data_IF_185181914289
#
_entry.id   IF_185181914289
#
_cell.length_a   1.000
_cell.length_b   1.000
_cell.length_c   1.000
_cell.angle_alpha   90.00
_cell.angle_beta   90.00
_cell.angle_gamma   90.00
#
_symmetry.space_group_name_H-M   'P 1'
#
loop_
_entity.id
_entity.type
_entity.pdbx_description
1 polymer ?
#
# COMPACT_ATOMS: atom_id res chain seq x y z
N UNK A 1 -5.67 -2.45 12.72
CA UNK A 1 -3.87 -1.54 12.84
C UNK A 1 -4.14 -0.43 13.88
N UNK A 2 -3.08 -0.60 14.26
CA UNK A 2 -3.05 -0.02 16.09
C UNK A 2 -2.57 1.40 15.48
N UNK A 3 -2.69 2.61 16.30
CA UNK A 3 -2.71 3.91 16.06
C UNK A 3 -1.94 4.28 16.96
N UNK A 4 -0.71 5.09 16.54
CA UNK A 4 0.06 6.16 17.61
C UNK A 4 -0.79 6.84 18.25
N UNK A 5 -0.21 6.80 19.59
CA UNK A 5 -1.05 7.70 20.91
C UNK A 5 -2.72 7.59 20.59
N UNK A 6 -3.12 6.56 20.51
CA UNK A 6 -4.77 6.31 20.64
C UNK A 6 -5.12 4.97 21.16
N UNK A 7 -6.09 4.67 22.33
CA UNK A 7 -6.33 3.66 22.52
C UNK A 7 -7.01 2.51 21.32
N UNK A 8 -7.80 3.53 19.90
CA UNK A 8 -8.58 2.30 19.10
C UNK A 8 -7.62 2.13 18.06
N UNK A 9 -8.28 0.85 17.34
CA UNK A 9 -7.71 0.49 15.95
C UNK A 9 -8.47 1.23 15.00
N UNK A 10 -7.51 1.56 13.68
CA UNK A 10 -8.27 1.84 12.81
C UNK A 10 -8.52 0.45 11.94
N UNK A 11 -10.43 0.50 11.79
CA UNK A 11 -10.76 -0.13 10.81
C UNK A 11 -10.37 -0.55 9.34
N UNK A 12 -9.66 -2.02 9.48
CA UNK A 12 -9.22 -1.51 7.72
C UNK A 12 -10.38 -3.26 6.99
N UNK A 13 -11.00 -2.24 5.69
CA UNK A 13 -11.72 -2.74 5.20
C UNK A 13 -11.72 -3.24 3.85
N UNK A 14 -10.69 -2.16 3.45
CA UNK A 14 -10.33 -2.76 1.91
C UNK A 14 -8.36 -2.02 1.22
N UNK A 15 -7.59 -2.31 0.98
CA UNK A 15 -6.52 -2.69 0.67
C UNK A 15 -6.76 -2.11 -0.55
N UNK A 16 -6.07 -0.67 -1.23
CA UNK A 16 -5.68 -0.42 -2.49
C UNK A 16 -4.40 -0.06 -2.61
N UNK A 17 -3.62 -0.55 -3.71
CA UNK A 17 -2.28 -0.42 -3.90
C UNK A 17 -2.13 -0.04 -5.30
N UNK A 18 -0.84 0.89 -5.23
CA UNK A 18 -0.69 1.82 -6.58
C UNK A 18 0.45 1.37 -6.72
N UNK A 19 0.57 0.68 -8.15
CA UNK A 19 1.65 0.32 -9.08
C UNK A 19 2.21 1.36 -9.60
N UNK A 20 3.99 1.07 -10.32
CA UNK A 20 4.48 2.49 -10.72
C UNK A 20 4.45 3.88 -10.41
N UNK A 21 4.27 3.85 -8.70
CA UNK A 21 4.15 5.69 -8.30
C UNK A 21 5.07 6.01 -7.92
N UNK A 22 6.30 4.97 -7.79
CA UNK A 22 7.33 5.84 -7.88
C UNK A 22 8.31 6.04 -8.66
N UNK A 23 8.74 7.04 -9.18
CA UNK A 23 10.02 7.26 -10.25
C UNK A 23 11.10 6.79 -10.15
N UNK A 24 11.65 6.45 -9.46
CA UNK A 24 12.92 5.37 -9.10
C UNK A 24 12.49 4.21 -9.97
N UNK A 25 11.56 3.44 -8.63
CA UNK A 25 11.30 2.11 -9.09
C UNK A 25 11.09 2.16 -10.47
N UNK A 26 9.74 2.91 -11.14
CA UNK A 26 9.13 2.50 -12.32
C UNK A 26 10.68 2.42 -13.48
N UNK A 27 11.37 3.52 -12.89
CA UNK A 27 12.52 3.31 -14.38
C UNK A 27 13.13 1.86 -14.17
N UNK A 28 13.95 1.49 -12.51
CA UNK A 28 13.64 0.58 -12.37
C UNK A 28 13.62 -1.11 -13.05
N UNK A 29 12.04 -0.85 -13.23
CA UNK A 29 11.14 -1.76 -13.58
C UNK A 29 11.26 -1.57 -15.41
N UNK A 30 11.67 -0.57 -15.84
CA UNK A 30 11.97 -0.22 -17.32
C UNK A 30 10.60 0.25 -17.68
N UNK A 31 9.90 1.09 -17.25
CA UNK A 31 8.60 1.93 -17.24
C UNK A 31 8.82 3.32 -17.34
N UNK A 32 8.45 4.42 -17.67
CA UNK A 32 8.56 5.39 -17.86
C UNK A 32 7.57 6.17 -17.30
N UNK A 33 7.78 6.68 -16.04
CA UNK A 33 6.51 6.99 -15.24
C UNK A 33 6.62 8.79 -15.78
N UNK A 34 7.28 9.10 -16.84
CA UNK A 34 6.47 10.18 -17.21
C UNK A 34 5.19 9.80 -18.49
N UNK A 35 5.27 8.48 -19.05
CA UNK A 35 3.93 7.95 -20.79
C UNK A 35 3.34 7.12 -19.68
N UNK A 36 4.05 6.37 -18.51
CA UNK A 36 2.67 5.38 -17.90
C UNK A 36 1.81 5.82 -16.64
N UNK A 37 0.46 5.78 -16.62
CA UNK A 37 0.07 6.36 -15.72
C UNK A 37 -0.09 5.26 -14.36
N UNK A 38 0.40 5.35 -13.07
CA UNK A 38 0.18 4.27 -12.02
C UNK A 38 -1.18 3.67 -12.39
N UNK A 39 -0.73 1.84 -12.24
CA UNK A 39 -2.20 1.09 -12.34
C UNK A 39 -2.72 1.06 -10.60
N UNK A 40 -3.58 0.08 -10.58
CA UNK A 40 -4.29 -0.05 -9.29
C UNK A 40 -4.33 -1.39 -9.04
N UNK A 41 -4.21 -2.21 -8.18
CA UNK A 41 -4.75 -3.27 -8.07
C UNK A 41 -4.68 -3.66 -6.14
N UNK A 42 -5.74 -4.56 -5.67
CA UNK A 42 -6.16 -4.88 -4.24
C UNK A 42 -5.22 -6.13 -3.68
N UNK A 43 -4.96 -5.62 -2.44
CA UNK A 43 -5.06 -6.94 -1.39
C UNK A 43 -6.06 -7.21 -0.46
N UNK A 44 -5.93 -8.27 -0.11
CA UNK A 44 -7.16 -8.95 0.73
C UNK A 44 -7.21 -8.33 2.46
N UNK A 45 -7.33 -7.93 2.78
CA UNK A 45 -7.30 -7.21 4.55
C UNK A 45 -6.79 -8.60 5.34
N UNK A 46 -7.58 -9.84 4.57
CA UNK A 46 -7.33 -10.52 5.76
C UNK A 46 -5.50 -11.13 5.41
N UNK A 47 -4.74 -10.19 4.65
CA UNK A 47 -3.43 -10.43 4.40
C UNK A 47 -2.89 -9.52 5.04
N UNK A 48 -3.56 -8.55 5.82
CA UNK A 48 -2.53 -7.97 6.93
C UNK A 48 -1.99 -8.39 7.98
N UNK A 49 -0.98 -8.21 8.33
CA UNK A 49 0.27 -8.49 9.23
C UNK A 49 0.45 -7.28 10.13
N UNK A 50 0.26 -7.80 11.32
CA UNK A 50 0.45 -6.56 12.29
C UNK A 50 1.69 -6.06 12.45
N UNK A 51 2.65 -5.04 12.75
CA UNK A 51 3.61 -4.35 12.93
C UNK A 51 4.48 -5.58 13.80
N UNK A 52 5.68 -5.93 13.77
CA UNK A 52 6.79 -7.55 14.73
C UNK A 52 5.93 -8.29 14.48
N UNK A 53 4.96 -9.09 13.85
CA UNK A 53 4.52 -10.15 13.60
C UNK A 53 5.34 -11.02 12.92
N UNK A 54 5.83 -12.47 12.94
CA UNK A 54 6.34 -12.80 12.27
C UNK A 54 5.97 -13.37 10.94
N UNK A 55 6.15 -12.86 9.69
CA UNK A 55 5.47 -13.20 7.81
C UNK A 55 6.38 -14.82 7.76
N UNK A 56 5.57 -15.88 7.55
CA UNK A 56 6.31 -16.75 6.91
C UNK A 56 6.33 -16.70 6.00
N UNK A 57 7.79 -17.37 5.40
CA UNK A 57 8.03 -17.48 4.03
C UNK A 57 6.99 -18.15 3.26
N UNK A 58 6.30 -17.65 2.06
CA UNK A 58 5.35 -18.20 0.89
C UNK A 58 5.81 -19.71 0.20
N UNK A 59 5.43 -20.88 -0.02
CA UNK A 59 5.80 -21.50 -0.56
C UNK A 59 5.60 -21.14 -1.63
N UNK A 60 6.78 -21.93 -2.73
CA UNK A 60 6.31 -21.74 -4.41
C UNK A 60 6.99 -20.42 -4.72
N UNK A 61 8.18 -19.66 -4.57
CA UNK A 61 8.85 -18.65 -4.56
C UNK A 61 9.86 -18.79 -3.64
N UNK A 62 11.41 -18.26 -4.98
CA UNK A 62 12.72 -17.69 -4.35
C UNK A 62 12.87 -16.68 -4.09
N UNK A 63 11.91 -15.85 -4.86
CA UNK A 63 12.03 -14.55 -4.48
C UNK A 63 10.94 -13.89 -4.05
N UNK A 64 11.37 -13.39 -2.73
CA UNK A 64 9.86 -13.03 -2.14
C UNK A 64 10.51 -11.35 -1.78
N UNK A 65 10.37 -10.48 -2.63
CA UNK A 65 10.98 -9.15 -1.99
C UNK A 65 9.58 -8.26 -1.06
N UNK A 66 10.43 -7.22 -0.15
CA UNK A 66 10.44 -6.47 0.41
C UNK A 66 9.82 -5.21 0.03
N UNK A 67 8.74 -4.21 -0.21
CA UNK A 67 8.61 -3.33 -0.73
C UNK A 67 8.00 -2.16 0.14
N UNK A 68 8.94 -1.10 0.82
CA UNK A 68 8.91 -0.22 1.75
C UNK A 68 7.37 0.75 1.16
N UNK A 69 6.90 0.90 1.40
CA UNK A 69 5.46 1.74 0.87
C UNK A 69 4.76 2.76 2.01
N UNK A 70 4.72 3.58 1.55
CA UNK A 70 3.54 4.95 2.23
C UNK A 70 2.09 4.39 2.43
N UNK A 71 1.58 3.77 3.12
CA UNK A 71 0.14 3.74 3.79
C UNK A 71 -0.32 5.21 3.98
N UNK A 72 -1.26 5.12 3.11
CA UNK A 72 -2.67 6.15 3.49
C UNK A 72 -4.11 5.43 3.80
N UNK A 73 -4.08 5.91 5.18
CA UNK A 73 -5.64 5.75 5.96
C UNK A 73 -6.89 6.66 5.79
N UNK A 74 -7.69 6.29 4.73
CA UNK A 74 -8.90 6.89 4.36
C UNK A 74 -9.64 7.20 5.64
N UNK A 75 -10.07 8.15 6.08
CA UNK A 75 -11.34 8.74 7.18
C UNK A 75 -12.42 8.96 6.50
N UNK A 76 -12.85 9.47 5.84
CA UNK A 76 -13.77 9.88 4.78
C UNK A 76 -14.33 9.69 3.45
N UNK A 77 -15.95 9.08 3.61
CA UNK A 77 -16.08 8.95 2.10
C UNK A 77 -15.82 9.38 1.28
N UNK A 78 -15.78 9.72 -0.13
CA UNK A 78 -15.03 10.21 -1.27
C UNK A 78 -15.60 9.45 -2.35
N UNK A 79 -16.31 10.28 -3.46
CA UNK A 79 -16.87 9.78 -4.90
C UNK A 79 -17.00 10.61 -5.01
N UNK A 80 -16.25 11.04 -6.73
CA UNK A 80 -15.76 11.96 -7.96
C UNK A 80 -15.29 13.61 -7.21
N UNK A 81 -14.40 13.35 -5.77
CA UNK A 81 -13.84 14.52 -5.75
C UNK A 81 -13.18 15.50 -6.61
N UNK A 82 -12.45 16.52 -6.52
CA UNK A 82 -11.46 17.06 -6.92
C UNK A 82 -9.90 16.86 -6.27
N UNK A 83 -9.14 16.61 -7.56
CA UNK A 83 -7.69 16.28 -6.67
C UNK A 83 -7.11 17.60 -5.75
N UNK A 84 -7.90 18.51 -5.78
CA UNK A 84 -7.60 19.32 -4.41
C UNK A 84 -8.02 19.11 -2.87
N UNK A 85 -9.19 18.34 -3.30
CA UNK A 85 -9.50 18.23 -1.80
C UNK A 85 -9.66 16.63 -1.67
N UNK A 86 -8.33 15.62 -2.03
CA UNK A 86 -8.10 14.46 -1.61
C UNK A 86 -7.50 14.52 -0.43
N UNK A 87 -6.67 15.17 -0.08
CA UNK A 87 -6.15 15.45 1.11
C UNK A 87 -7.08 15.68 2.63
N UNK A 88 -8.08 16.36 2.09
CA UNK A 88 -9.12 16.10 3.41
C UNK A 88 -9.40 14.83 3.70
N UNK A 89 -9.76 14.04 2.59
CA UNK A 89 -10.27 12.61 3.11
C UNK A 89 -8.88 11.55 3.68
N UNK A 90 -7.64 12.12 4.28
CA UNK A 90 -6.70 11.37 4.47
C UNK A 90 -7.05 11.27 6.48
N UNK A 91 -6.85 10.50 7.25
CA UNK A 91 -6.84 10.02 8.12
C UNK A 91 -5.66 10.07 9.42
N UNK A 92 -4.45 9.53 8.01
CA UNK A 92 -3.11 9.23 8.71
C UNK A 92 -2.43 8.92 7.82
N UNK A 93 -0.97 8.20 8.31
CA UNK A 93 -0.01 7.80 7.59
C UNK A 93 0.83 6.83 8.38
N UNK A 94 1.40 5.94 7.50
CA UNK A 94 1.95 4.74 8.06
C UNK A 94 3.25 4.59 7.51
N UNK A 95 3.97 4.05 7.62
CA UNK A 95 5.03 2.70 6.40
C UNK A 95 4.21 0.98 6.54
N UNK A 96 4.40 0.73 5.43
CA UNK A 96 3.91 -0.97 5.63
C UNK A 96 4.86 -1.35 4.64
N UNK A 97 5.30 -2.52 4.39
CA UNK A 97 6.12 -3.63 3.42
C UNK A 97 4.91 -4.05 3.22
N UNK A 98 4.86 -4.25 1.64
CA UNK A 98 4.36 -4.78 0.49
C UNK A 98 5.12 -6.35 0.18
N UNK A 99 4.64 -6.98 0.78
CA UNK A 99 5.51 -8.47 0.25
C UNK A 99 5.10 -9.21 -0.90
N UNK A 100 6.09 -9.60 -2.00
CA UNK A 100 5.86 -9.70 -3.13
C UNK A 100 6.16 -10.73 -3.62
N UNK A 101 5.91 -11.59 -4.05
CA UNK A 101 6.67 -12.70 -5.15
C UNK A 101 6.50 -12.38 -6.38
N UNK A 102 8.26 -12.16 -6.89
CA UNK A 102 8.51 -11.39 -7.76
C UNK A 102 8.21 -12.23 -9.45
N UNK A 103 8.43 -13.44 -9.30
CA UNK A 103 8.50 -14.48 -10.36
C UNK A 103 7.14 -14.83 -10.34
N UNK A 104 5.67 -14.55 -10.12
CA UNK A 104 4.55 -14.97 -9.98
C UNK A 104 3.60 -13.53 -10.57
#
# INVERSE_FOLDING_TARGET
MAVRDASSLYAVSRIFCVGCNYAGHAREMGSDPAREPPFYFCKSPAALAPSGAAVPYPPGTDELHHEVELVVAIGRSALRIAPEQALDCVWGYACGLDMTRREL
#
